data_IF_997030113997
#
_entry.id   IF_997030113997
#
_cell.length_a   1.000
_cell.length_b   1.000
_cell.length_c   1.000
_cell.angle_alpha   90.00
_cell.angle_beta   90.00
_cell.angle_gamma   90.00
#
_symmetry.space_group_name_H-M   'P 1'
#
loop_
_entity.id
_entity.type
_entity.pdbx_description
1 polymer ?
#
# COMPACT_ATOMS: atom_id res chain seq x y z
N UNK A 1 4.41 6.64 2.95
CA UNK A 1 5.70 6.57 4.15
C UNK A 1 6.27 7.18 4.70
N UNK A 2 6.75 8.04 4.08
CA UNK A 2 7.57 9.08 4.51
C UNK A 2 7.27 9.71 5.65
N UNK A 3 5.66 10.68 5.97
CA UNK A 3 5.26 10.82 6.72
C UNK A 3 4.94 9.98 8.03
N UNK A 4 4.23 8.53 7.76
CA UNK A 4 4.71 7.97 8.80
C UNK A 4 5.81 8.05 9.52
N UNK A 5 7.22 7.68 8.90
CA UNK A 5 8.43 7.57 9.32
C UNK A 5 8.46 8.75 10.13
N UNK A 6 8.73 9.94 9.74
CA UNK A 6 8.79 11.22 10.54
C UNK A 6 7.92 11.20 11.75
N UNK A 7 6.60 11.16 12.03
CA UNK A 7 5.71 11.34 12.85
C UNK A 7 6.18 9.71 14.32
N UNK A 8 6.69 8.56 13.88
CA UNK A 8 7.04 7.86 14.41
C UNK A 8 8.23 8.08 15.21
N UNK A 9 8.99 8.32 14.37
CA UNK A 9 10.28 9.25 14.73
C UNK A 9 10.50 9.67 15.46
N UNK A 10 10.10 11.17 15.62
CA UNK A 10 9.45 12.04 16.28
C UNK A 10 9.16 12.03 18.06
N UNK A 11 8.08 10.50 17.75
CA UNK A 11 7.56 10.07 18.94
C UNK A 11 8.30 8.86 19.80
N UNK A 12 9.11 8.40 18.48
CA UNK A 12 9.97 7.16 19.59
C UNK A 12 11.08 7.76 20.19
N UNK A 13 11.82 8.98 19.70
CA UNK A 13 12.73 9.63 20.12
C UNK A 13 12.37 10.51 21.59
N UNK A 14 11.38 10.63 21.73
CA UNK A 14 10.83 11.26 22.91
C UNK A 14 10.73 10.17 24.42
N UNK A 15 10.60 8.98 23.68
CA UNK A 15 10.54 7.53 25.05
C UNK A 15 12.61 7.51 25.17
N UNK A 16 11.99 6.55 26.04
CA UNK A 16 13.56 5.63 26.51
C UNK A 16 14.12 4.89 25.12
N UNK A 17 14.01 5.33 24.14
CA UNK A 17 13.84 4.24 22.86
C UNK A 17 14.98 5.33 21.98
N UNK A 18 15.25 6.16 22.27
CA UNK A 18 16.13 7.21 21.47
C UNK A 18 17.55 6.78 21.08
N UNK A 19 18.23 6.24 22.03
CA UNK A 19 19.98 5.76 21.64
C UNK A 19 19.85 5.02 21.01
N UNK A 20 18.84 3.70 21.00
CA UNK A 20 18.26 2.52 20.54
C UNK A 20 17.56 3.09 19.21
N UNK A 21 16.91 3.92 18.74
CA UNK A 21 16.81 4.19 17.39
C UNK A 21 17.67 4.76 16.89
N UNK A 22 18.82 5.67 17.42
CA UNK A 22 19.40 6.61 16.65
C UNK A 22 20.68 5.81 16.48
N UNK A 23 21.15 4.47 17.02
CA UNK A 23 22.20 3.32 17.09
C UNK A 23 21.73 2.75 15.57
N UNK A 24 20.75 2.10 15.36
CA UNK A 24 20.08 1.77 14.03
C UNK A 24 20.09 2.63 12.87
N UNK A 25 19.56 4.18 13.08
CA UNK A 25 19.96 5.15 11.79
C UNK A 25 20.98 5.26 11.52
N UNK A 26 22.07 5.30 12.42
CA UNK A 26 23.96 5.59 12.18
C UNK A 26 24.24 3.58 11.29
N UNK A 27 23.86 2.74 11.85
CA UNK A 27 24.12 1.63 11.29
C UNK A 27 23.54 1.45 9.59
N UNK A 28 22.54 2.08 9.47
CA UNK A 28 22.04 1.75 7.96
C UNK A 28 22.31 2.72 7.18
N UNK A 29 22.39 3.91 7.37
CA UNK A 29 23.36 5.18 6.90
C UNK A 29 24.79 4.59 6.65
N UNK A 30 25.99 3.62 7.54
CA UNK A 30 27.00 3.06 7.34
C UNK A 30 26.67 2.11 6.11
N UNK A 31 25.98 1.27 6.28
CA UNK A 31 25.75 0.12 5.15
C UNK A 31 24.92 0.73 4.01
N UNK A 32 24.98 2.07 3.32
CA UNK A 32 24.37 2.95 2.43
C UNK A 32 23.15 3.43 1.71
N UNK A 33 22.68 3.20 3.64
CA UNK A 33 20.58 3.90 3.36
C UNK A 33 20.60 4.37 4.14
N UNK A 34 20.95 6.17 3.37
CA UNK A 34 21.20 7.39 3.92
C UNK A 34 19.81 7.76 4.51
N UNK A 35 18.32 7.05 3.93
CA UNK A 35 17.08 7.96 4.40
C UNK A 35 16.27 6.48 4.48
N UNK A 36 16.78 6.13 5.26
CA UNK A 36 15.93 4.50 5.94
C UNK A 36 14.17 5.24 6.04
N UNK A 37 13.34 4.54 5.35
CA UNK A 37 12.12 4.79 6.20
C UNK A 37 11.62 3.47 7.54
N UNK A 38 10.36 3.81 7.77
CA UNK A 38 10.31 3.11 9.09
C UNK A 38 9.93 1.39 8.74
N UNK A 39 9.61 0.89 7.64
CA UNK A 39 10.21 -0.63 7.23
C UNK A 39 11.57 -0.95 7.43
N UNK A 40 12.74 0.05 7.14
CA UNK A 40 13.92 -0.25 6.95
C UNK A 40 14.06 -0.39 8.35
N UNK A 41 13.80 0.42 9.03
CA UNK A 41 14.50 0.36 10.32
C UNK A 41 13.79 -0.94 11.14
N UNK A 42 12.06 -1.10 11.14
CA UNK A 42 11.54 -2.24 11.78
C UNK A 42 12.72 -4.24 11.12
N UNK A 43 12.63 -3.61 9.78
CA UNK A 43 13.64 -4.71 9.23
C UNK A 43 15.33 -4.80 9.77
N UNK A 44 15.43 -3.83 9.95
CA UNK A 44 16.36 -3.94 11.02
C UNK A 44 16.60 -4.19 12.19
N UNK A 45 15.51 -3.45 13.15
CA UNK A 45 15.55 -4.19 14.30
C UNK A 45 15.50 -5.46 14.76
N UNK A 46 14.56 -6.72 13.57
CA UNK A 46 14.04 -7.87 13.34
C UNK A 46 15.02 -8.81 13.04
N UNK A 47 16.25 -7.97 12.32
CA UNK A 47 16.94 -8.91 11.58
C UNK A 47 18.00 -8.86 12.99
N UNK A 48 18.50 -7.88 13.67
CA UNK A 48 19.60 -8.01 14.74
C UNK A 48 19.02 -8.83 16.12
N UNK A 49 17.34 -8.81 15.83
CA UNK A 49 16.76 -9.42 17.21
C UNK A 49 17.39 -10.97 17.40
N UNK A 50 17.49 -11.66 15.53
CA UNK A 50 17.56 -12.91 15.58
C UNK A 50 18.91 -12.75 15.91
N UNK A 51 19.81 -12.02 15.36
CA UNK A 51 21.31 -12.24 15.71
C UNK A 51 22.19 -12.56 16.88
N UNK A 52 21.14 -11.40 17.42
CA UNK A 52 21.83 -11.35 19.60
C UNK A 52 21.95 -12.44 20.40
N UNK A 53 21.39 -13.68 19.71
CA UNK A 53 21.88 -14.56 21.15
C UNK A 53 21.30 -14.20 22.22
N UNK A 54 22.87 -14.49 23.30
CA UNK A 54 22.77 -14.09 24.44
C UNK A 54 23.50 -12.98 25.39
N UNK A 55 24.36 -12.20 23.82
CA UNK A 55 25.32 -11.45 23.93
C UNK A 55 24.27 -9.99 23.56
N UNK A 56 25.70 -8.85 23.20
CA UNK A 56 25.00 -7.93 22.44
C UNK A 56 25.63 -7.81 21.35
N UNK A 57 24.40 -7.29 20.31
CA UNK A 57 24.94 -7.01 18.34
C UNK A 57 25.42 -5.86 18.35
N UNK A 58 26.01 -5.12 18.06
CA UNK A 58 26.59 -3.84 17.34
C UNK A 58 25.75 -2.82 18.99
N UNK A 59 25.92 -3.41 20.20
CA UNK A 59 26.01 -2.40 21.06
C UNK A 59 24.43 -2.56 21.59
N UNK A 60 23.42 -3.74 20.99
CA UNK A 60 22.29 -3.34 21.37
C UNK A 60 21.84 -4.75 21.93
N UNK A 61 21.45 -5.04 22.86
CA UNK A 61 20.86 -6.53 23.92
C UNK A 61 19.52 -6.71 23.24
N UNK A 62 19.42 -8.32 23.53
CA UNK A 62 17.93 -8.68 22.73
C UNK A 62 16.78 -8.01 23.63
N UNK A 63 16.70 -7.63 24.81
CA UNK A 63 15.66 -6.80 25.41
C UNK A 63 15.29 -5.83 25.15
N UNK A 64 16.27 -4.76 24.71
CA UNK A 64 16.64 -3.51 24.01
C UNK A 64 15.76 -3.69 22.79
N UNK A 65 16.40 -4.28 21.80
CA UNK A 65 15.43 -4.55 20.70
C UNK A 65 14.16 -4.88 20.61
N UNK A 66 13.70 -5.83 21.26
CA UNK A 66 12.46 -6.52 21.87
C UNK A 66 11.16 -4.94 22.27
N UNK A 67 11.89 -3.97 23.52
CA UNK A 67 11.35 -2.99 23.37
C UNK A 67 11.11 -1.81 22.60
N UNK A 68 12.41 -2.04 21.86
CA UNK A 68 11.91 -0.72 20.64
C UNK A 68 11.29 -1.59 19.58
N UNK A 69 11.51 -2.25 19.31
CA UNK A 69 10.37 -3.05 18.18
C UNK A 69 8.97 -2.82 18.68
N UNK A 70 8.19 -3.35 20.05
CA UNK A 70 7.02 -3.17 20.65
C UNK A 70 6.90 -1.70 20.43
N UNK A 71 8.03 -0.75 20.77
CA UNK A 71 7.73 0.93 20.89
C UNK A 71 7.33 1.56 19.60
N UNK A 72 7.64 0.82 18.95
CA UNK A 72 7.90 1.23 17.27
C UNK A 72 6.24 0.87 16.52
N UNK A 73 6.18 -0.73 16.98
CA UNK A 73 4.71 -1.14 16.27
C UNK A 73 3.51 -0.32 17.14
N UNK A 74 3.71 0.00 18.81
CA UNK A 74 2.44 1.12 19.50
C UNK A 74 2.69 2.22 18.35
N UNK A 75 3.42 2.73 18.10
CA UNK A 75 3.05 4.13 17.65
C UNK A 75 2.80 3.93 16.30
N UNK A 76 3.47 3.36 15.43
CA UNK A 76 2.57 2.75 14.10
C UNK A 76 1.23 2.83 14.52
N UNK A 77 0.71 1.28 14.89
CA UNK A 77 -0.95 1.30 15.29
C UNK A 77 -1.50 2.88 16.12
N UNK A 78 -1.14 3.56 16.87
CA UNK A 78 -1.67 4.71 17.21
C UNK A 78 -1.40 6.20 16.30
N UNK A 79 -0.32 5.81 15.03
CA UNK A 79 -0.74 6.97 13.84
C UNK A 79 -1.87 6.59 12.99
N UNK A 80 -1.75 4.90 12.57
CA UNK A 80 -2.75 4.73 11.67
C UNK A 80 -4.08 4.19 12.14
N UNK A 81 -4.38 3.99 13.48
CA UNK A 81 -5.65 3.74 13.92
C UNK A 81 -6.39 5.42 14.03
N UNK A 82 -6.98 5.25 12.98
CA UNK A 82 -7.79 6.65 12.40
C UNK A 82 -8.63 5.93 11.35
N UNK A 83 -10.30 6.62 12.17
CA UNK A 83 -11.59 6.61 11.75
C UNK A 83 -11.08 7.69 10.41
N UNK A 84 -12.13 7.78 9.46
CA UNK A 84 -12.56 8.40 8.38
C UNK A 84 -13.58 9.58 9.13
N UNK A 85 -13.08 11.35 8.81
CA UNK A 85 -13.27 11.83 9.42
C UNK A 85 -15.23 12.40 9.40
N UNK A 86 -15.43 12.18 8.08
CA UNK A 86 -17.00 11.73 8.03
C UNK A 86 -17.24 11.54 6.48
N UNK A 87 -18.48 11.00 5.88
CA UNK A 87 -18.95 10.02 4.68
C UNK A 87 -18.83 11.00 3.56
N UNK A 88 -17.88 11.80 3.47
CA UNK A 88 -17.68 12.37 2.33
C UNK A 88 -16.13 12.38 1.83
N UNK A 89 -15.28 11.67 1.98
CA UNK A 89 -13.97 11.29 1.78
C UNK A 89 -13.67 11.11 0.43
N UNK A 90 -12.59 10.47 -0.14
CA UNK A 90 -11.80 10.12 -1.10
C UNK A 90 -12.53 8.36 -0.84
N UNK A 91 -12.23 7.47 0.18
CA UNK A 91 -12.66 6.69 0.40
C UNK A 91 -14.01 6.07 0.26
N UNK A 92 -14.66 7.00 0.62
CA UNK A 92 -16.53 6.55 0.40
C UNK A 92 -16.66 7.03 -1.19
N UNK A 93 -16.21 7.95 -1.90
CA UNK A 93 -16.06 7.99 -3.49
C UNK A 93 -15.64 6.80 -3.85
N UNK A 94 -14.79 6.30 -3.61
CA UNK A 94 -13.95 4.79 -3.97
C UNK A 94 -15.00 4.01 -3.49
N UNK A 95 -15.48 3.38 -2.42
CA UNK A 95 -16.43 2.96 -2.42
C UNK A 95 -17.87 2.79 -2.65
N UNK A 96 -18.57 3.69 -3.17
CA UNK A 96 -19.92 4.39 -4.20
C UNK A 96 -19.39 3.88 -5.21
N UNK A 97 -18.10 4.20 -5.69
CA UNK A 97 -17.68 3.64 -7.23
C UNK A 97 -17.70 2.26 -7.38
N UNK A 98 -17.37 1.33 -6.45
CA UNK A 98 -17.21 0.11 -6.05
C UNK A 98 -19.04 -0.48 -5.84
N UNK A 99 -19.47 0.00 -5.28
CA UNK A 99 -21.37 -0.19 -5.22
C UNK A 99 -22.10 -0.02 -6.15
N UNK A 100 -21.52 0.62 -7.12
CA UNK A 100 -22.73 1.69 -8.18
C UNK A 100 -22.64 1.51 -9.38
N UNK A 101 -22.08 0.20 -9.84
CA UNK A 101 -21.70 -0.59 -11.02
C UNK A 101 -21.79 -2.17 -11.02
N UNK A 102 -23.00 -2.52 -11.81
CA UNK A 102 -23.33 -4.21 -11.62
C UNK A 102 -21.97 -4.60 -12.70
N UNK A 103 -20.97 -5.46 -11.98
CA UNK A 103 -20.04 -5.78 -12.87
C UNK A 103 -20.11 -7.69 -12.71
N UNK A 104 -19.33 -7.76 -14.10
CA UNK A 104 -19.26 -9.49 -14.15
C UNK A 104 -18.41 -10.02 -13.12
N UNK A 105 -17.17 -9.13 -12.87
CA UNK A 105 -16.15 -9.81 -12.64
C UNK A 105 -16.34 -8.93 -10.81
N UNK A 106 -15.67 -9.50 -9.68
CA UNK A 106 -15.43 -8.54 -8.53
C UNK A 106 -14.57 -7.53 -8.70
N UNK A 107 -14.58 -6.20 -8.04
CA UNK A 107 -13.37 -5.48 -7.56
C UNK A 107 -12.35 -5.99 -7.16
N UNK A 108 -11.53 -6.62 -7.26
CA UNK A 108 -10.19 -7.05 -6.37
C UNK A 108 -9.33 -5.58 -6.00
N UNK A 109 -9.26 -5.67 -4.51
CA UNK A 109 -8.04 -4.55 -3.96
C UNK A 109 -7.15 -5.36 -3.30
N UNK A 110 -5.92 -4.98 -3.92
CA UNK A 110 -4.71 -5.28 -3.22
C UNK A 110 -4.51 -3.96 -2.32
N UNK A 111 -3.82 -3.77 -1.17
CA UNK A 111 -3.46 -2.87 -0.52
C UNK A 111 -2.10 -3.31 0.57
N UNK A 112 -1.12 -2.43 0.55
CA UNK A 112 -0.01 -2.29 1.56
C UNK A 112 -0.19 -1.28 2.68
N UNK A 113 -1.53 -0.75 3.10
CA UNK A 113 -1.20 -0.12 4.11
C UNK A 113 -2.11 -0.60 5.40
N UNK A 114 -1.74 -0.66 6.58
CA UNK A 114 -2.41 -1.27 7.81
C UNK A 114 -3.48 -1.00 8.35
N UNK A 115 -4.28 0.76 7.64
CA UNK A 115 -5.53 0.97 8.23
C UNK A 115 -6.39 -0.06 8.02
N UNK A 116 -7.99 1.04 8.38
CA UNK A 116 -9.15 0.23 8.03
C UNK A 116 -9.83 0.98 7.52
N UNK A 117 -9.33 1.94 6.75
CA UNK A 117 -10.04 3.43 6.02
C UNK A 117 -10.87 2.91 4.90
N UNK A 118 -10.36 1.26 4.10
CA UNK A 118 -11.15 1.14 3.02
C UNK A 118 -11.95 0.61 3.97
N UNK A 119 -12.42 -0.60 4.59
CA UNK A 119 -13.23 -1.07 5.05
C UNK A 119 -14.36 -0.22 5.70
N UNK A 120 -13.66 0.85 6.60
CA UNK A 120 -14.61 2.06 6.99
C UNK A 120 -15.93 2.47 5.77
N UNK A 121 -14.99 2.89 4.83
CA UNK A 121 -16.03 3.64 3.57
C UNK A 121 -17.31 2.46 3.24
N UNK A 122 -16.65 1.20 3.03
CA UNK A 122 -16.89 -0.13 2.56
C UNK A 122 -18.54 -0.23 2.86
N UNK A 123 -18.04 -0.21 4.44
CA UNK A 123 -18.97 -0.44 5.34
C UNK A 123 -19.90 0.40 5.60
N UNK A 124 -19.72 2.04 5.42
CA UNK A 124 -21.06 2.57 5.52
C UNK A 124 -21.71 3.05 4.39
N UNK A 125 -21.49 2.64 3.34
CA UNK A 125 -21.69 2.55 2.21
C UNK A 125 -22.42 0.86 1.71
N UNK A 126 -22.53 0.37 3.06
CA UNK A 126 -22.97 -1.11 2.70
C UNK A 126 -22.50 -1.95 1.72
N UNK A 127 -21.62 -2.43 0.97
CA UNK A 127 -20.85 -2.32 -0.08
C UNK A 127 -20.12 -3.85 0.33
N UNK A 128 -20.84 -4.99 0.59
CA UNK A 128 -20.06 -6.35 0.84
C UNK A 128 -18.81 -6.51 0.28
N UNK A 129 -17.94 -6.89 1.43
CA UNK A 129 -16.38 -7.63 0.75
C UNK A 129 -16.38 -8.86 1.77
N UNK A 130 -14.91 -9.28 1.32
CA UNK A 130 -14.69 -10.58 1.71
C UNK A 130 -13.01 -9.86 2.10
N UNK A 131 -12.26 -10.13 2.98
CA UNK A 131 -11.12 -9.86 3.60
C UNK A 131 -10.08 -10.94 3.71
N UNK A 132 -10.95 -12.32 3.59
CA UNK A 132 -9.99 -13.40 4.03
C UNK A 132 -10.63 -14.11 5.17
N UNK A 133 -11.38 -13.41 6.18
CA UNK A 133 -11.88 -14.04 7.10
C UNK A 133 -13.40 -14.12 7.53
N UNK A 134 -13.81 -14.94 7.84
CA UNK A 134 -15.52 -15.56 8.34
C UNK A 134 -15.69 -15.44 9.63
N UNK A 135 -16.98 -15.49 9.69
CA UNK A 135 -17.91 -15.46 10.94
C UNK A 135 -18.14 -14.17 11.62
N UNK A 136 -18.80 -13.72 12.37
CA UNK A 136 -19.51 -12.45 12.66
C UNK A 136 -19.31 -11.97 13.68
N UNK A 137 -18.87 -12.45 15.23
CA UNK A 137 -18.39 -12.31 16.54
C UNK A 137 -17.01 -11.87 16.53
N UNK A 138 -16.23 -12.92 16.26
CA UNK A 138 -14.69 -12.61 15.93
C UNK A 138 -14.64 -13.59 14.96
N UNK A 139 -14.12 -12.81 13.88
CA UNK A 139 -13.47 -13.65 12.09
C UNK A 139 -12.42 -14.14 12.73
N UNK A 140 -12.53 -15.00 12.12
CA UNK A 140 -11.22 -16.30 11.60
C UNK A 140 -10.72 -16.31 10.46
N UNK A 141 -9.55 -16.32 10.01
CA UNK A 141 -8.93 -16.21 8.67
C UNK A 141 -9.12 -17.86 8.31
N UNK A 142 -9.60 -17.78 7.21
CA UNK A 142 -9.82 -19.03 6.37
C UNK A 142 -9.29 -18.89 5.10
N UNK A 143 -8.40 -19.99 4.80
CA UNK A 143 -8.08 -20.47 3.81
C UNK A 143 -8.82 -21.16 2.61
N UNK A 144 -9.50 -21.88 3.31
CA UNK A 144 -10.58 -22.84 2.36
C UNK A 144 -11.25 -21.62 1.55
N UNK A 145 -11.74 -20.87 2.09
CA UNK A 145 -12.85 -19.87 1.58
C UNK A 145 -12.57 -18.80 0.59
N UNK A 146 -11.02 -18.91 0.84
CA UNK A 146 -10.52 -17.65 -0.36
C UNK A 146 -9.68 -18.46 -1.47
N UNK A 147 -9.69 -19.61 -1.05
CA UNK A 147 -9.29 -20.33 -2.61
C UNK A 147 -10.58 -21.10 -3.21
N UNK A 148 -11.64 -21.71 -2.30
CA UNK A 148 -12.79 -22.57 -3.25
C UNK A 148 -14.19 -21.88 -3.20
N UNK A 149 -14.27 -20.34 -2.26
CA UNK A 149 -15.88 -20.00 -2.42
C UNK A 149 -16.07 -18.87 -3.42
N UNK A 150 -16.90 -19.25 -4.26
CA UNK A 150 -17.51 -18.44 -5.21
C UNK A 150 -18.46 -17.60 -4.49
N UNK A 151 -18.07 -16.55 -4.30
CA UNK A 151 -18.84 -15.51 -3.81
C UNK A 151 -19.34 -14.40 -5.25
N UNK A 152 -20.62 -14.07 -5.06
CA UNK A 152 -20.71 -13.09 -6.05
C UNK A 152 -20.33 -12.20 -6.06
N UNK A 153 -20.05 -11.47 -7.47
CA UNK A 153 -19.07 -10.85 -8.22
C UNK A 153 -19.70 -9.38 -7.32
N UNK A 154 -20.51 -8.67 -7.33
CA UNK A 154 -20.63 -7.59 -6.31
C UNK A 154 -19.87 -7.26 -5.45
N UNK A 155 -19.20 -8.49 -4.65
CA UNK A 155 -18.57 -8.45 -3.50
C UNK A 155 -17.55 -8.02 -3.86
N UNK A 156 -16.70 -7.24 -3.49
CA UNK A 156 -15.71 -6.61 -3.27
C UNK A 156 -14.65 -7.58 -3.17
N UNK A 157 -13.18 -7.98 -3.22
CA UNK A 157 -12.11 -8.37 -2.89
C UNK A 157 -11.34 -7.45 -2.18
N UNK A 158 -10.83 -7.72 -1.00
CA UNK A 158 -9.67 -6.95 0.04
C UNK A 158 -8.68 -7.68 1.00
N UNK A 159 -7.68 -7.03 -0.25
CA UNK A 159 -6.68 -8.54 0.07
C UNK A 159 -4.97 -7.29 0.46
N UNK A 160 -5.17 -7.21 1.95
CA UNK A 160 -4.15 -6.77 3.14
C UNK A 160 -2.82 -7.05 3.02
N UNK A 161 -1.95 -6.91 1.97
CA UNK A 161 -0.71 -7.79 1.57
C UNK A 161 0.38 -8.00 2.85
N UNK A 162 0.52 -6.51 3.46
CA UNK A 162 1.40 -6.67 4.35
C UNK A 162 0.35 -6.66 5.86
N UNK A 163 -1.06 -7.23 5.99
CA UNK A 163 -1.67 -7.13 7.10
C UNK A 163 -2.59 -5.98 7.82
N UNK A 164 -2.61 -6.20 8.44
CA UNK A 164 -3.85 -5.23 9.11
C UNK A 164 -3.39 -4.75 10.79
N UNK A 165 -3.88 -3.42 11.17
CA UNK A 165 -3.75 -3.25 12.24
C UNK A 165 -4.90 -4.02 13.55
N UNK A 166 -5.73 -4.30 12.74
CA UNK A 166 -7.31 -5.31 13.81
C UNK A 166 -6.91 -6.92 13.41
N UNK A 167 -5.68 -7.24 13.01
CA UNK A 167 -5.37 -8.98 12.77
C UNK A 167 -4.64 -8.99 14.15
N UNK A 168 -4.79 -9.94 14.27
CA UNK A 168 -4.19 -10.83 16.12
C UNK A 168 -4.11 -12.12 15.73
N UNK A 169 -2.57 -13.07 16.23
CA UNK A 169 -2.67 -14.12 16.74
C UNK A 169 -2.65 -14.62 17.94
N UNK A 170 -3.36 -15.75 17.86
CA UNK A 170 -3.24 -16.55 19.57
C UNK A 170 -1.59 -16.41 19.96
N UNK A 171 -1.45 -16.49 20.99
CA UNK A 171 -0.82 -16.66 21.92
C UNK A 171 0.27 -18.10 21.46
N UNK A 172 -0.91 -18.71 21.74
CA UNK A 172 -0.73 -20.62 21.53
C UNK A 172 -0.42 -21.10 20.26
N UNK A 173 -1.16 -20.37 19.48
CA UNK A 173 -0.74 -20.51 18.19
C UNK A 173 -0.61 -19.59 17.05
N UNK A 174 0.39 -19.44 16.56
CA UNK A 174 0.86 -18.15 15.54
C UNK A 174 0.19 -18.28 14.09
N UNK A 175 -0.58 -19.57 13.56
CA UNK A 175 -0.81 -19.39 12.30
C UNK A 175 -2.88 -19.14 12.58
N UNK A 176 -3.12 -19.17 14.35
CA UNK A 176 -4.15 -19.15 14.45
C UNK A 176 -4.47 -17.43 14.38
N UNK A 177 -5.01 -16.71 13.32
CA UNK A 177 -5.21 -15.00 13.44
C UNK A 177 -6.75 -15.25 13.12
N UNK A 178 -6.86 -13.57 13.94
CA UNK A 178 -8.39 -14.07 14.14
C UNK A 178 -8.50 -12.02 13.72
N UNK A 179 -9.47 -11.36 13.30
CA UNK A 179 -9.94 -9.91 13.79
C UNK A 179 -10.19 -9.52 14.81
N UNK A 180 -9.88 -8.07 15.10
CA UNK A 180 -10.49 -7.80 16.76
C UNK A 180 -10.29 -6.45 16.92
N UNK A 181 -11.38 -5.79 17.08
CA UNK A 181 -11.33 -4.48 17.57
C UNK A 181 -10.81 -4.06 19.09
N UNK A 182 -10.77 -5.02 19.88
CA UNK A 182 -10.33 -5.02 21.31
C UNK A 182 -8.79 -5.06 21.00
N UNK A 183 -8.07 -4.11 21.75
CA UNK A 183 -6.50 -4.49 22.30
C UNK A 183 -6.23 -5.42 23.07
N UNK A 184 -7.26 -6.08 23.35
CA UNK A 184 -6.89 -7.19 24.41
C UNK A 184 -6.56 -8.44 24.20
N UNK A 185 -5.51 -9.09 24.13
CA UNK A 185 -4.78 -10.23 23.53
C UNK A 185 -4.30 -10.53 22.17
N UNK A 186 -2.92 -11.14 21.95
CA UNK A 186 -2.45 -11.72 20.60
C UNK A 186 -1.59 -10.11 20.61
N UNK A 187 -0.63 -10.76 19.82
CA UNK A 187 0.48 -10.08 19.36
C UNK A 187 -0.07 -9.19 17.72
N UNK A 188 0.35 -7.89 17.28
CA UNK A 188 -0.50 -7.18 16.43
C UNK A 188 0.09 -8.30 14.97
N UNK A 189 -0.43 -8.38 14.36
CA UNK A 189 -0.25 -9.07 12.64
C UNK A 189 0.31 -7.88 12.00
N UNK A 190 0.75 -7.42 11.84
CA UNK A 190 1.79 -6.18 11.26
C UNK A 190 2.78 -6.70 10.54
N UNK A 191 3.38 -6.35 9.61
CA UNK A 191 4.48 -6.90 9.24
C UNK A 191 4.83 -5.92 8.05
N UNK A 192 5.90 -4.53 8.46
CA UNK A 192 6.63 -3.93 7.57
C UNK A 192 7.64 -3.94 7.05
N UNK A 193 8.33 -5.69 7.51
CA UNK A 193 9.31 -6.03 7.08
C UNK A 193 10.18 -6.75 6.15
N UNK A 194 11.06 -6.26 5.32
CA UNK A 194 11.55 -6.77 4.04
C UNK A 194 12.70 -8.31 4.15
N UNK A 195 13.13 -8.38 5.80
CA UNK A 195 13.90 -9.56 6.40
C UNK A 195 13.18 -10.48 6.74
N UNK A 196 11.92 -10.85 6.58
CA UNK A 196 11.36 -12.17 6.64
C UNK A 196 11.14 -13.36 5.66
N UNK A 197 11.48 -13.63 4.82
CA UNK A 197 11.29 -14.54 3.93
C UNK A 197 10.88 -15.70 4.38
N UNK A 198 10.90 -16.15 5.75
CA UNK A 198 9.99 -17.03 6.08
C UNK A 198 9.10 -16.47 6.46
N UNK A 199 8.82 -15.31 7.04
CA UNK A 199 7.23 -14.93 7.64
C UNK A 199 6.61 -14.90 6.74
N UNK A 200 6.69 -13.90 5.34
CA UNK A 200 5.73 -13.94 4.05
C UNK A 200 5.32 -15.36 3.63
N UNK A 201 5.86 -16.25 4.11
CA UNK A 201 5.37 -17.50 3.79
C UNK A 201 4.38 -18.34 4.47
N UNK A 202 4.18 -17.36 5.57
CA UNK A 202 2.64 -18.03 6.67
C UNK A 202 1.55 -16.95 6.31
N UNK A 203 1.18 -17.87 6.37
CA UNK A 203 -0.77 -17.51 6.34
C UNK A 203 -1.10 -16.60 7.35
N UNK A 204 -1.51 -15.35 7.51
CA UNK A 204 -2.53 -14.89 5.99
C UNK A 204 -1.80 -14.38 4.90
N UNK A 205 -0.57 -14.39 5.04
CA UNK A 205 -0.02 -13.11 3.95
C UNK A 205 -0.21 -13.75 2.55
N UNK A 206 1.11 -15.04 2.78
CA UNK A 206 1.39 -16.03 1.63
C UNK A 206 0.03 -16.15 0.29
N UNK A 207 -1.52 -16.56 1.47
CA UNK A 207 -2.74 -16.41 0.24
C UNK A 207 -3.30 -15.32 0.04
N UNK A 208 -2.64 -13.70 0.59
CA UNK A 208 -3.14 -12.30 0.40
C UNK A 208 -2.39 -12.47 -1.48
N UNK A 209 -1.02 -12.58 -0.84
CA UNK A 209 0.19 -12.56 -2.04
C UNK A 209 -0.66 -13.41 -3.33
N UNK A 210 -0.89 -14.77 -3.08
CA UNK A 210 -1.30 -15.93 -4.18
C UNK A 210 -2.34 -15.10 -4.85
N UNK A 211 -3.82 -14.24 -3.90
CA UNK A 211 -4.39 -13.89 -4.51
C UNK A 211 -3.89 -12.48 -5.64
N UNK A 212 -3.09 -11.52 -5.74
CA UNK A 212 -2.60 -10.93 -6.38
C UNK A 212 -1.99 -11.55 -8.01
N UNK A 213 -1.04 -12.75 -7.49
CA UNK A 213 -0.27 -13.19 -8.58
C UNK A 213 -1.51 -13.98 -8.94
N UNK A 214 -2.58 -14.71 -8.99
CA UNK A 214 -4.04 -15.08 -9.95
C UNK A 214 -4.41 -14.26 -10.28
N UNK A 215 -4.78 -12.59 -10.17
CA UNK A 215 -4.77 -11.46 -10.34
C UNK A 215 -4.82 -11.15 -11.61
N UNK A 216 -3.26 -10.79 -11.70
CA UNK A 216 -2.69 -10.54 -12.64
C UNK A 216 -2.08 -11.69 -13.36
N UNK A 217 -2.05 -13.17 -13.27
CA UNK A 217 -2.15 -14.60 -14.22
C UNK A 217 -3.02 -14.67 -15.17
N UNK A 218 -4.31 -14.00 -14.60
CA UNK A 218 -5.68 -13.91 -15.23
C UNK A 218 -5.84 -13.16 -16.89
N UNK A 219 -5.79 -13.86 -17.71
CA UNK A 219 -5.81 -13.07 -19.21
C UNK A 219 -7.09 -11.62 -19.44
N UNK A 220 -6.07 -10.82 -19.64
CA UNK A 220 -6.45 -9.57 -19.88
C UNK A 220 -7.27 -8.82 -18.71
N UNK A 221 -6.24 -9.10 -18.07
CA UNK A 221 -6.88 -8.59 -16.36
C UNK A 221 -6.09 -7.33 -16.95
N UNK A 222 -6.56 -5.78 -15.66
CA UNK A 222 -6.02 -4.78 -15.41
C UNK A 222 -6.31 -4.25 -14.34
N UNK A 223 -4.85 -3.78 -13.83
CA UNK A 223 -4.43 -3.41 -12.31
C UNK A 223 -4.37 -1.71 -12.43
N UNK A 224 -4.79 -1.32 -11.76
CA UNK A 224 -4.59 0.41 -11.50
C UNK A 224 -3.45 0.71 -9.78
N UNK A 225 -2.63 0.62 -9.79
CA UNK A 225 -1.79 1.25 -8.94
C UNK A 225 -2.12 2.60 -8.64
N UNK A 226 -2.26 2.69 -7.49
CA UNK A 226 -2.24 4.42 -6.63
C UNK A 226 -1.64 4.60 -5.63
N UNK A 227 -0.87 5.71 -5.91
CA UNK A 227 0.21 5.69 -4.60
C UNK A 227 1.65 5.05 -4.15
N UNK A 228 1.24 4.15 -5.06
CA UNK A 228 2.40 3.05 -4.17
C UNK A 228 3.99 3.48 -5.13
N UNK A 229 4.87 3.34 -4.04
CA UNK A 229 6.17 3.67 -4.00
C UNK A 229 7.02 2.99 -5.52
N UNK A 230 7.00 1.60 -5.55
CA UNK A 230 7.41 0.54 -5.87
C UNK A 230 8.58 0.29 -4.92
N UNK A 231 8.83 0.88 -3.71
CA UNK A 231 9.85 0.52 -2.85
C UNK A 231 10.06 -1.30 -2.36
N UNK A 232 8.66 -1.47 -2.58
CA UNK A 232 9.00 -3.01 -2.10
C UNK A 232 9.26 -3.85 -2.96
N UNK A 233 10.43 -4.31 -2.85
CA UNK A 233 11.44 -5.37 -3.61
C UNK A 233 10.52 -6.89 -4.37
N UNK A 234 9.71 -7.11 -3.24
CA UNK A 234 9.08 -8.66 -3.64
C UNK A 234 8.15 -8.29 -3.64
N UNK A 235 7.11 -7.64 -3.60
CA UNK A 235 5.99 -7.35 -4.37
C UNK A 235 6.41 -6.38 -5.68
N UNK A 236 7.46 -6.07 -6.20
CA UNK A 236 8.08 -5.94 -7.22
C UNK A 236 7.46 -6.54 -8.36
N UNK A 237 8.51 -7.90 -7.35
CA UNK A 237 8.64 -9.09 -8.52
C UNK A 237 7.64 -9.76 -8.67
N UNK A 238 6.85 -9.75 -7.84
CA UNK A 238 5.33 -10.76 -7.85
C UNK A 238 4.64 -9.96 -9.27
N UNK A 239 4.75 -8.66 -9.22
CA UNK A 239 4.11 -7.91 -10.26
C UNK A 239 5.00 -7.70 -11.69
N UNK A 240 6.18 -7.87 -11.75
CA UNK A 240 7.10 -8.26 -13.09
C UNK A 240 6.56 -9.49 -13.51
N UNK A 241 7.04 -10.45 -12.44
CA UNK A 241 6.64 -11.82 -12.88
C UNK A 241 5.96 -12.23 -13.68
N UNK A 242 4.36 -11.67 -12.68
CA UNK A 242 3.09 -12.38 -13.58
C UNK A 242 3.05 -11.61 -14.79
N UNK A 243 3.79 -10.02 -14.93
CA UNK A 243 3.06 -9.27 -16.28
C UNK A 243 4.15 -10.45 -17.21
N UNK A 244 5.36 -10.75 -16.76
CA UNK A 244 6.39 -11.52 -17.68
C UNK A 244 5.63 -13.10 -18.30
N UNK A 245 4.53 -13.39 -17.43
CA UNK A 245 4.18 -15.08 -17.76
C UNK A 245 2.82 -14.49 -18.54
N UNK A 246 1.97 -13.20 -18.34
CA UNK A 246 0.29 -12.75 -18.73
C UNK A 246 0.83 -11.48 -19.83
N UNK A 247 1.21 -11.74 -20.55
CA UNK A 247 1.31 -10.55 -22.06
C UNK A 247 0.27 -9.56 -22.12
N UNK A 248 -1.23 -10.12 -21.90
CA UNK A 248 -2.29 -9.74 -21.67
C UNK A 248 -2.89 -8.76 -20.91
N UNK A 249 -2.29 -8.91 -20.17
CA UNK A 249 -2.34 -8.44 -18.61
C UNK A 249 -1.70 -7.13 -18.45
N UNK A 250 -2.37 -5.73 -17.65
CA UNK A 250 -1.46 -4.57 -18.44
C UNK A 250 -1.96 -3.53 -16.34
N UNK A 251 -0.65 -2.74 -16.43
CA UNK A 251 -0.54 -2.62 -14.91
C UNK A 251 -0.25 -0.92 -15.32
N UNK A 252 -1.35 0.06 -14.52
CA UNK A 252 -1.45 1.22 -14.88
C UNK A 252 -0.63 2.01 -13.24
N UNK A 253 0.51 2.36 -13.29
CA UNK A 253 1.27 2.78 -12.05
C UNK A 253 0.72 4.51 -11.98
N UNK A 254 0.12 4.69 -11.03
CA UNK A 254 -0.58 6.48 -10.71
C UNK A 254 0.33 6.93 -9.94
N UNK A 255 1.61 7.52 -9.74
CA UNK A 255 2.44 8.00 -9.02
C UNK A 255 2.21 9.43 -8.32
N UNK A 256 2.30 9.64 -7.08
CA UNK A 256 1.69 10.99 -6.47
C UNK A 256 2.46 11.82 -6.80
N UNK A 257 4.06 11.94 -6.95
CA UNK A 257 4.57 12.99 -7.66
C UNK A 257 5.45 12.58 -8.95
N UNK A 258 6.54 13.39 -9.49
CA UNK A 258 7.58 13.60 -10.58
C UNK A 258 8.31 12.03 -10.52
N UNK A 259 8.46 11.84 -11.91
CA UNK A 259 9.19 10.33 -12.14
C UNK A 259 10.69 10.16 -11.92
N UNK A 260 11.41 11.87 -11.20
CA UNK A 260 12.39 11.44 -10.99
C UNK A 260 12.53 11.14 -9.67
N UNK A 261 11.43 10.82 -8.62
CA UNK A 261 11.29 10.21 -7.37
C UNK A 261 11.07 8.61 -7.65
N UNK A 262 10.97 8.16 -8.48
CA UNK A 262 10.70 6.70 -8.96
C UNK A 262 11.38 5.83 -9.92
N UNK A 263 12.70 6.03 -9.57
CA UNK A 263 13.98 5.66 -10.35
C UNK A 263 13.55 4.14 -10.51
N UNK A 264 13.48 3.30 -9.37
CA UNK A 264 13.30 1.35 -9.94
C UNK A 264 11.71 1.73 -10.64
N UNK A 265 10.97 2.05 -10.36
CA UNK A 265 9.51 2.17 -11.46
C UNK A 265 10.09 2.16 -12.80
N UNK A 266 10.72 3.21 -12.92
CA UNK A 266 10.56 3.70 -14.47
C UNK A 266 12.05 2.88 -14.98
N UNK A 267 12.62 1.85 -14.26
CA UNK A 267 13.81 1.13 -14.60
C UNK A 267 12.46 -0.52 -14.79
N UNK A 268 11.65 -0.98 -14.24
CA UNK A 268 10.31 -1.66 -14.32
C UNK A 268 9.73 -1.84 -15.85
N UNK A 269 9.55 -0.39 -15.74
CA UNK A 269 8.49 -0.31 -17.01
C UNK A 269 9.15 0.10 -18.19
N UNK A 270 10.28 0.71 -18.25
CA UNK A 270 11.25 0.40 -19.51
C UNK A 270 11.75 -1.61 -20.05
N UNK A 271 11.90 -1.73 -18.82
CA UNK A 271 11.73 -3.49 -19.67
C UNK A 271 10.32 -4.36 -19.65
N UNK A 272 9.02 -4.07 -19.45
CA UNK A 272 8.07 -4.42 -19.52
C UNK A 272 6.69 -3.30 -20.23
N UNK A 273 6.69 -3.61 -21.34
CA UNK A 273 5.94 -2.92 -22.10
C UNK A 273 3.84 -2.35 -21.72
N UNK A 274 3.62 -3.98 -20.65
CA UNK A 274 2.51 -3.60 -20.52
C UNK A 274 2.22 -3.16 -18.63
N UNK A 275 3.28 -2.37 -18.14
CA UNK A 275 3.92 -1.66 -17.06
C UNK A 275 3.65 0.09 -17.55
N UNK A 276 2.72 0.67 -17.66
CA UNK A 276 2.81 1.79 -18.05
C UNK A 276 2.33 2.43 -16.46
N UNK A 277 3.29 3.71 -15.89
CA UNK A 277 3.72 4.98 -15.20
C UNK A 277 3.55 6.00 -15.61
N UNK A 278 2.39 6.48 -14.50
CA UNK A 278 1.74 7.81 -14.98
C UNK A 278 2.15 8.51 -14.17
N UNK A 279 3.01 9.82 -13.96
CA UNK A 279 3.41 10.57 -12.81
C UNK A 279 3.11 12.20 -13.58
N UNK A 280 3.23 12.53 -12.07
CA UNK A 280 3.02 14.39 -12.37
C UNK A 280 3.61 15.07 -13.64
N UNK A 281 4.79 14.93 -13.69
CA UNK A 281 5.38 15.47 -15.24
C UNK A 281 5.64 14.35 -16.50
N UNK A 282 5.15 12.65 -16.18
CA UNK A 282 5.22 12.41 -17.73
C UNK A 282 4.68 10.94 -17.39
N UNK A 283 5.76 10.45 -18.52
CA UNK A 283 4.98 9.20 -17.90
C UNK A 283 6.02 7.95 -19.00
N UNK A 284 5.72 6.89 -18.70
CA UNK A 284 6.81 5.94 -19.40
C UNK A 284 5.68 4.59 -19.84
N UNK A 285 5.49 4.99 -21.17
CA UNK A 285 4.37 3.64 -21.55
C UNK A 285 5.19 2.84 -22.52
N UNK A 286 4.66 2.39 -22.93
CA UNK A 286 5.27 0.89 -24.03
C UNK A 286 6.84 1.14 -23.81
N UNK A 287 7.37 0.84 -22.57
CA UNK A 287 8.95 1.14 -22.37
C UNK A 287 10.00 2.39 -22.58
N UNK A 288 9.11 3.45 -23.32
CA UNK A 288 9.66 4.62 -23.78
C UNK A 288 9.07 5.77 -22.36
N UNK A 289 9.72 6.37 -22.21
CA UNK A 289 9.66 7.69 -20.86
C UNK A 289 9.42 8.96 -22.40
N UNK A 290 8.28 9.63 -21.68
CA UNK A 290 8.01 10.90 -22.36
C UNK A 290 7.47 11.78 -21.43
N UNK A 291 7.45 12.88 -20.86
CA UNK A 291 6.99 14.13 -21.16
C UNK A 291 5.50 14.48 -21.21
N UNK A 292 4.96 15.13 -20.60
CA UNK A 292 3.38 15.53 -21.38
C UNK A 292 3.76 17.10 -21.80
N UNK A 293 2.85 17.25 -22.99
CA UNK A 293 3.24 18.34 -23.71
C UNK A 293 2.92 19.96 -23.03
N UNK A 294 4.20 20.71 -23.28
CA UNK A 294 3.52 22.09 -23.50
C UNK A 294 2.85 22.63 -24.54
N UNK A 295 1.80 23.79 -23.74
CA UNK A 295 0.92 23.34 -25.06
C UNK A 295 0.97 25.45 -24.66
N UNK A 296 1.07 26.06 -25.98
CA UNK A 296 1.15 27.71 -25.83
C UNK A 296 -0.25 28.10 -25.59
N UNK A 297 -1.67 27.54 -25.75
CA UNK A 297 -3.04 27.81 -25.42
C UNK A 297 -3.34 26.85 -24.42
N UNK A 298 -4.67 27.04 -23.18
CA UNK A 298 -4.72 26.46 -22.60
C UNK A 298 -6.09 25.51 -23.02
N UNK A 299 -5.62 24.58 -22.80
CA UNK A 299 -6.89 23.08 -23.03
C UNK A 299 -7.75 23.23 -22.39
N UNK A 300 -8.94 22.78 -22.98
CA UNK A 300 -10.02 22.86 -22.41
C UNK A 300 -10.32 21.00 -21.66
N UNK A 301 -10.61 21.43 -20.08
CA UNK A 301 -10.00 20.25 -19.31
C UNK A 301 -11.28 19.39 -19.60
N UNK A 302 -10.55 18.14 -20.32
CA UNK A 302 -11.48 16.80 -21.20
C UNK A 302 -11.75 15.70 -19.88
N UNK A 303 -10.83 15.66 -18.69
CA UNK A 303 -10.76 14.89 -18.00
C UNK A 303 -11.98 15.07 -16.67
N UNK A 304 -12.37 14.35 -16.16
CA UNK A 304 -13.16 15.06 -14.89
C UNK A 304 -12.73 15.13 -13.79
N UNK A 305 -12.70 16.10 -12.81
CA UNK A 305 -11.98 16.31 -11.67
C UNK A 305 -10.53 16.64 -10.96
N UNK A 306 -10.49 17.04 -12.21
CA UNK A 306 -9.25 17.77 -12.01
C UNK A 306 -8.20 17.26 -12.41
N UNK A 307 -8.26 15.59 -12.75
CA UNK A 307 -6.98 14.27 -13.13
C UNK A 307 -5.70 14.55 -14.34
N UNK A 308 -6.26 15.66 -14.68
CA UNK A 308 -4.94 16.59 -15.34
C UNK A 308 -5.24 18.13 -15.06
N UNK A 309 -4.40 18.95 -13.71
CA UNK A 309 -4.25 20.63 -13.56
C UNK A 309 -3.35 21.08 -14.79
N UNK A 310 -3.37 21.92 -15.27
CA UNK A 310 -3.33 23.15 -16.21
C UNK A 310 -2.10 24.03 -15.29
N UNK A 311 -1.23 24.56 -15.05
CA UNK A 311 -0.47 25.41 -14.62
C UNK A 311 0.28 26.51 -15.58
N UNK A 312 0.16 27.84 -15.80
CA UNK A 312 1.14 28.73 -16.48
C UNK A 312 1.96 28.69 -16.01
N UNK A 313 3.44 29.18 -16.54
CA UNK A 313 4.68 29.71 -16.05
C UNK A 313 4.10 31.09 -15.28
N UNK A 314 5.72 31.44 -14.66
CA UNK A 314 5.50 32.68 -13.82
C UNK A 314 5.55 34.21 -15.18
N UNK A 315 5.78 33.78 -16.17
CA UNK A 315 6.02 34.77 -17.31
C UNK A 315 4.70 34.66 -18.33
N UNK A 316 4.09 35.82 -19.10
CA UNK A 316 2.77 36.05 -19.66
C UNK A 316 3.24 35.03 -20.94
N UNK A 317 4.29 34.63 -21.26
CA UNK A 317 4.38 33.79 -23.04
C UNK A 317 4.68 32.80 -22.20
N UNK A 318 4.64 32.16 -20.89
CA UNK A 318 5.46 31.29 -20.66
C UNK A 318 4.32 29.98 -21.02
N UNK A 319 4.49 28.77 -21.88
CA UNK A 319 3.62 27.61 -22.04
C UNK A 319 3.09 26.50 -21.09
N UNK A 320 1.82 26.28 -21.18
CA UNK A 320 0.86 25.55 -20.31
C UNK A 320 1.20 24.33 -20.12
N UNK A 321 1.68 23.67 -19.20
CA UNK A 321 2.08 22.72 -18.21
C UNK A 321 1.23 21.62 -17.75
N UNK A 322 0.99 20.67 -18.26
CA UNK A 322 0.02 19.26 -17.77
C UNK A 322 0.72 19.27 -16.14
N UNK A 323 0.22 18.70 -15.18
CA UNK A 323 0.34 18.15 -14.40
C UNK A 323 -0.59 16.84 -13.52
N UNK A 324 -0.17 15.82 -14.10
CA UNK A 324 -1.24 14.51 -14.04
C UNK A 324 -0.87 14.24 -12.25
N UNK A 325 -2.78 14.04 -12.11
CA UNK A 325 -2.73 14.41 -10.43
C UNK A 325 -3.45 12.78 -10.30
N UNK A 326 -3.81 12.16 -10.69
CA UNK A 326 -4.82 10.66 -10.29
C UNK A 326 -3.62 9.46 -9.36
N UNK A 327 -2.29 10.51 -9.33
CA UNK A 327 -1.45 9.02 -8.28
C UNK A 327 -1.85 9.85 -6.66
N UNK A 328 -2.52 10.94 -6.59
CA UNK A 328 -3.29 11.33 -5.10
C UNK A 328 -4.49 10.73 -5.29
N UNK A 329 -4.59 9.92 -4.04
CA UNK A 329 -5.45 9.05 -4.09
C UNK A 329 -7.03 9.94 -3.61
N UNK A 330 -7.10 11.23 -3.28
CA UNK A 330 -8.06 12.48 -3.27
C UNK A 330 -8.64 12.72 -4.79
N UNK A 331 -7.57 13.36 -5.51
CA UNK A 331 -7.92 13.51 -7.00
C UNK A 331 -8.62 11.99 -7.53
N UNK A 332 -7.59 10.89 -6.93
CA UNK A 332 -8.35 9.40 -7.74
C UNK A 332 -9.84 9.25 -7.40
N UNK A 333 -10.18 9.26 -6.00
CA UNK A 333 -11.59 9.39 -5.48
C UNK A 333 -12.68 9.93 -6.08
N UNK A 334 -12.52 11.23 -6.31
CA UNK A 334 -12.83 12.26 -7.01
C UNK A 334 -13.40 11.97 -8.12
N UNK A 335 -12.42 11.28 -8.68
CA UNK A 335 -12.52 11.27 -10.70
C UNK A 335 -13.53 9.87 -10.64
N UNK A 336 -12.78 8.85 -9.45
CA UNK A 336 -13.96 7.48 -9.92
C UNK A 336 -15.50 7.95 -9.46
N UNK A 337 -15.58 9.14 -8.87
CA UNK A 337 -17.12 9.37 -8.19
C UNK A 337 -18.05 10.32 -9.35
N UNK A 338 -16.84 10.73 -10.11
CA UNK A 338 -17.40 11.38 -11.26
C UNK A 338 -18.09 10.76 -12.33
N UNK A 339 -16.75 9.55 -12.72
CA UNK A 339 -16.97 8.27 -13.67
C UNK A 339 -18.22 7.20 -13.42
N UNK A 340 -18.70 7.08 -11.94
CA UNK A 340 -20.18 6.40 -11.53
C UNK A 340 -21.21 7.42 -11.13
N UNK A 341 -20.87 8.52 -11.89
CA UNK A 341 -22.29 9.71 -11.66
C UNK A 341 -22.69 10.07 -10.17
N UNK A 342 -22.95 10.86 -9.42
CA UNK A 342 -23.11 11.60 -8.13
C UNK A 342 -24.83 10.10 -8.21
N UNK A 343 -24.89 9.36 -7.26
CA UNK A 343 -26.24 9.10 -6.50
C UNK A 343 -27.30 10.04 -6.20
N UNK A 344 -27.68 10.43 -7.20
CA UNK A 344 -29.07 11.29 -6.43
C UNK A 344 -29.85 11.16 -5.08
#
# INVERSE_FOLDING_TARGET
>A
MKGLTETVAKKVCCKDYKEPWRNICLQLNEDGNSNPNIEDILSRVRGLKDLVGTGDVRGLSKTTLEKLETGICEEIIKCVSKDLPDKTTPYHNFASWVGSIDRTYSVEIFTTNYDLLIEQALEDFRVPFFDGFVGARQPFFDSHAIEFDNLPPRWARLWKIHGSINWRSSIDDSFKVFRTDIEKGGNVVIHPSHLKYEQSRKMPYLAMMDQLRKFLSTPSSAMIVVGYSFGDQHLNDVIVQSLQGTPSTAVFALMYGPLKNYTSAVSLAKERGNLSILAEDGTVTGTRKQIWRELDEQPDSLLPSGAIEWTKGAKEDDPWKASFKLGDFNFFGAFLQDIAGKKA
#
